data_IF_622251765663
#
_entry.id   IF_622251765663
#
_cell.length_a   1.000
_cell.length_b   1.000
_cell.length_c   1.000
_cell.angle_alpha   90.00
_cell.angle_beta   90.00
_cell.angle_gamma   90.00
#
_symmetry.space_group_name_H-M   'P 1'
#
loop_
_entity.id
_entity.type
_entity.pdbx_description
1 polymer ?
#
# COMPACT_ATOMS: atom_id res chain seq x y z
N UNK A 1 -19.80 -9.86 16.48
CA UNK A 1 -18.85 -9.42 15.24
C UNK A 1 -19.05 -8.06 14.54
N UNK A 2 -18.38 -7.46 13.79
CA UNK A 2 -18.87 -6.68 12.68
C UNK A 2 -19.61 -6.89 11.52
N UNK A 3 -20.77 -5.95 11.56
CA UNK A 3 -22.19 -6.59 10.60
C UNK A 3 -21.55 -6.92 9.35
N UNK A 4 -20.51 -5.95 8.90
CA UNK A 4 -19.77 -6.78 7.42
C UNK A 4 -19.77 -7.70 7.11
N UNK A 5 -18.75 -8.39 8.25
CA UNK A 5 -18.11 -9.82 8.51
C UNK A 5 -19.55 -11.20 8.21
N UNK A 6 -20.23 -11.02 8.94
CA UNK A 6 -21.55 -11.83 8.87
C UNK A 6 -22.15 -11.77 7.70
N UNK A 7 -22.34 -10.73 6.58
CA UNK A 7 -22.85 -10.37 5.23
C UNK A 7 -21.55 -11.15 4.17
N UNK A 8 -20.34 -11.29 4.54
CA UNK A 8 -19.35 -11.61 3.76
C UNK A 8 -19.76 -13.13 3.11
N UNK A 9 -20.39 -13.98 3.78
CA UNK A 9 -20.86 -15.28 3.18
C UNK A 9 -22.38 -15.38 2.50
N UNK A 10 -22.98 -13.97 2.38
CA UNK A 10 -23.56 -13.71 1.32
C UNK A 10 -23.43 -13.58 -0.45
N UNK A 11 -21.72 -13.48 -0.29
CA UNK A 11 -20.81 -13.28 -1.65
C UNK A 11 -20.46 -14.61 -2.18
N UNK A 12 -19.92 -14.82 -3.22
CA UNK A 12 -19.00 -15.69 -3.83
C UNK A 12 -17.21 -16.02 -3.40
N UNK A 13 -16.80 -16.82 -3.47
CA UNK A 13 -15.58 -17.12 -2.51
C UNK A 13 -14.65 -15.98 -3.37
N UNK A 14 -14.23 -15.86 -4.67
CA UNK A 14 -13.55 -14.71 -5.16
C UNK A 14 -13.98 -13.38 -4.33
N UNK A 15 -15.36 -12.71 -4.43
CA UNK A 15 -15.79 -11.37 -3.71
C UNK A 15 -15.27 -11.32 -2.26
N UNK A 16 -15.45 -12.66 -1.60
CA UNK A 16 -14.94 -12.75 -0.15
C UNK A 16 -13.70 -12.28 0.12
N UNK A 17 -12.85 -13.23 -0.98
CA UNK A 17 -11.08 -12.93 -0.73
C UNK A 17 -10.71 -11.43 -1.15
N UNK A 18 -11.70 -11.06 -2.44
CA UNK A 18 -11.17 -9.45 -2.14
C UNK A 18 -11.32 -8.28 -1.22
N UNK A 19 -12.73 -8.92 -0.74
CA UNK A 19 -12.91 -7.81 0.44
C UNK A 19 -11.92 -8.35 1.69
N UNK A 20 -11.40 -9.50 2.08
CA UNK A 20 -10.99 -9.91 3.55
C UNK A 20 -9.71 -9.37 2.82
N UNK A 21 -9.10 -9.36 1.76
CA UNK A 21 -7.50 -9.21 1.50
C UNK A 21 -6.35 -10.44 2.01
N UNK A 22 -5.45 -9.64 1.76
CA UNK A 22 -4.19 -10.45 2.62
C UNK A 22 -3.89 -10.17 3.97
N UNK A 23 -3.10 -10.75 4.77
CA UNK A 23 -3.04 -10.70 6.16
C UNK A 23 -2.90 -9.41 6.91
N UNK A 24 -2.00 -8.33 6.26
CA UNK A 24 -2.51 -7.29 6.68
C UNK A 24 -3.32 -6.38 6.71
N UNK A 25 -3.89 -6.60 5.47
CA UNK A 25 -5.61 -6.02 5.44
C UNK A 25 -6.64 -6.36 6.31
N UNK A 26 -6.23 -8.06 6.57
CA UNK A 26 -7.30 -8.54 8.06
C UNK A 26 -6.65 -8.21 9.23
N UNK A 27 -5.77 -7.56 9.46
CA UNK A 27 -5.09 -7.14 10.77
C UNK A 27 -5.72 -5.76 11.05
N UNK A 28 -5.47 -4.74 10.07
CA UNK A 28 -6.43 -3.71 10.45
C UNK A 28 -7.64 -4.28 10.26
N UNK A 29 -8.76 -4.69 9.75
CA UNK A 29 -10.03 -5.14 9.43
C UNK A 29 -10.51 -5.64 10.85
N UNK A 30 -9.81 -6.39 11.69
CA UNK A 30 -9.81 -6.98 12.80
C UNK A 30 -10.65 -6.16 13.60
N UNK A 31 -10.33 -4.83 13.74
CA UNK A 31 -10.65 -3.56 14.35
C UNK A 31 -11.95 -2.77 13.93
N UNK A 32 -12.43 -1.99 14.82
CA UNK A 32 -13.73 -0.76 14.38
C UNK A 32 -13.35 -0.78 12.86
N UNK A 33 -14.36 -0.55 12.32
CA UNK A 33 -14.41 0.34 10.71
C UNK A 33 -13.67 1.79 11.09
N UNK A 34 -14.24 2.60 11.83
CA UNK A 34 -13.29 3.55 12.39
C UNK A 34 -11.87 3.77 12.68
N UNK A 35 -11.21 2.60 13.16
CA UNK A 35 -10.09 2.53 13.53
C UNK A 35 -9.15 2.06 11.81
N UNK A 36 -10.18 1.47 11.23
CA UNK A 36 -9.64 0.73 10.26
C UNK A 36 -9.60 1.68 8.95
N UNK A 37 -10.05 3.19 9.24
CA UNK A 37 -10.00 3.93 8.01
C UNK A 37 -8.16 4.52 7.54
N UNK A 38 -8.40 4.35 6.32
CA UNK A 38 -6.65 4.41 5.26
C UNK A 38 -6.26 5.47 6.08
N UNK A 39 -6.57 6.52 6.62
CA UNK A 39 -6.26 7.85 7.25
C UNK A 39 -5.18 7.18 8.44
N UNK A 40 -5.58 6.43 9.11
CA UNK A 40 -4.92 5.57 10.53
C UNK A 40 -4.17 4.60 10.19
N UNK A 41 -4.09 3.93 9.10
CA UNK A 41 -3.35 2.79 8.06
C UNK A 41 -1.95 3.83 7.65
N UNK A 42 -2.14 4.91 7.42
CA UNK A 42 -1.46 5.89 6.60
C UNK A 42 -0.32 6.24 8.22
N UNK A 43 -0.86 6.41 9.01
CA UNK A 43 -0.61 7.21 10.69
C UNK A 43 0.42 6.06 10.86
N UNK A 44 0.25 4.42 11.81
CA UNK A 44 0.90 3.48 11.60
C UNK A 44 1.62 3.17 10.82
N UNK A 45 1.63 3.11 9.52
CA UNK A 45 3.07 3.01 8.32
C UNK A 45 3.96 4.07 8.75
N UNK A 46 3.13 5.67 9.02
CA UNK A 46 4.57 6.50 9.45
C UNK A 46 5.61 6.20 11.06
N UNK A 47 4.61 5.43 11.76
CA UNK A 47 5.21 5.45 13.12
C UNK A 47 6.64 4.22 12.50
N UNK A 48 6.33 3.53 11.91
CA UNK A 48 7.10 2.38 11.94
C UNK A 48 8.31 2.50 10.62
N UNK A 49 8.13 3.96 10.41
CA UNK A 49 9.45 4.59 9.22
C UNK A 49 10.01 5.37 10.32
N UNK A 50 9.31 6.12 11.40
CA UNK A 50 9.97 7.07 12.81
C UNK A 50 10.55 5.92 13.43
N UNK A 51 10.62 5.07 13.54
CA UNK A 51 11.20 3.98 14.46
C UNK A 51 12.63 3.76 13.75
N UNK A 52 12.37 3.32 12.52
CA UNK A 52 13.80 3.02 11.53
C UNK A 52 14.85 4.11 11.72
N UNK A 53 14.16 5.14 11.31
CA UNK A 53 15.01 6.90 11.21
C UNK A 53 15.39 7.26 12.29
N UNK A 54 15.36 6.94 13.57
CA UNK A 54 15.94 7.28 14.88
C UNK A 54 17.24 6.70 14.73
N UNK A 55 17.76 5.66 14.56
CA UNK A 55 19.04 4.96 14.13
C UNK A 55 19.96 5.90 13.23
N UNK A 56 19.72 6.44 12.41
CA UNK A 56 20.60 7.70 11.66
C UNK A 56 20.23 9.01 12.31
N UNK A 57 19.08 9.39 12.95
CA UNK A 57 19.45 10.75 13.41
C UNK A 57 20.18 10.89 13.92
N UNK A 58 20.41 10.05 14.95
CA UNK A 58 21.00 9.69 16.21
C UNK A 58 22.39 9.80 15.98
N UNK A 59 22.84 9.01 14.89
CA UNK A 59 24.40 9.09 14.71
C UNK A 59 24.35 10.37 13.90
N UNK A 60 23.86 11.04 13.25
CA UNK A 60 24.18 12.23 12.36
C UNK A 60 24.28 13.50 13.76
N UNK A 61 23.47 13.54 14.63
CA UNK A 61 23.36 14.70 15.80
C UNK A 61 24.71 14.36 16.94
N UNK A 62 24.84 12.58 17.05
CA UNK A 62 26.41 12.30 17.59
C UNK A 62 27.22 12.79 17.40
N UNK A 63 27.51 12.65 15.74
CA UNK A 63 28.77 12.99 14.91
C UNK A 63 28.73 14.37 14.84
N UNK A 64 27.75 15.37 14.50
CA UNK A 64 27.81 16.61 14.70
C UNK A 64 28.40 17.35 16.53
N UNK A 65 28.38 16.48 17.33
CA UNK A 65 28.54 16.92 18.74
C UNK A 65 26.99 17.64 19.62
N UNK A 66 25.83 17.82 19.03
CA UNK A 66 24.81 18.11 19.19
C UNK A 66 24.49 17.95 20.63
N UNK A 67 23.63 18.30 21.22
CA UNK A 67 23.01 18.29 22.82
C UNK A 67 21.37 17.05 22.63
N UNK A 68 22.26 16.16 22.89
CA UNK A 68 20.75 14.96 23.16
C UNK A 68 18.95 15.29 22.63
N UNK A 69 18.85 16.82 23.68
CA UNK A 69 17.94 17.12 23.59
C UNK A 69 17.04 17.81 22.25
N UNK A 70 18.00 18.52 21.32
CA UNK A 70 18.15 19.35 20.20
C UNK A 70 17.91 18.04 19.19
N UNK A 71 18.83 16.81 19.15
CA UNK A 71 18.63 15.18 17.83
C UNK A 71 17.14 14.90 18.50
N UNK A 72 16.54 14.89 19.84
CA UNK A 72 15.01 14.51 20.20
C UNK A 72 14.58 15.22 19.50
N UNK A 73 14.64 17.18 19.49
CA UNK A 73 13.69 17.61 19.60
C UNK A 73 13.31 17.26 17.12
N UNK A 74 14.88 17.48 16.94
CA UNK A 74 15.00 16.84 15.33
C UNK A 74 14.03 15.78 14.94
N UNK A 75 13.97 14.95 15.74
CA UNK A 75 13.50 13.43 15.12
C UNK A 75 12.09 13.50 15.26
N UNK A 76 11.78 14.26 16.64
CA UNK A 76 10.34 14.92 16.86
C UNK A 76 9.63 15.11 15.74
N UNK A 77 10.07 16.66 15.46
CA UNK A 77 9.79 17.59 14.30
C UNK A 77 9.35 16.81 12.98
N UNK A 78 10.79 15.64 12.53
CA UNK A 78 10.57 15.06 11.52
C UNK A 78 9.52 13.63 11.41
N UNK A 79 9.29 13.27 12.49
CA UNK A 79 8.22 12.45 12.85
C UNK A 79 7.01 13.08 12.66
N UNK A 80 6.62 13.97 13.20
CA UNK A 80 5.14 14.56 12.83
C UNK A 80 5.46 15.28 11.61
N UNK A 81 6.20 15.60 10.60
CA UNK A 81 5.58 15.73 9.17
C UNK A 81 5.76 14.75 8.39
N UNK A 82 6.71 13.48 8.73
CA UNK A 82 6.14 11.78 8.32
C UNK A 82 4.80 11.64 8.75
N UNK A 83 4.21 11.77 9.89
CA UNK A 83 3.14 11.02 10.07
C UNK A 83 1.74 11.94 9.75
N UNK A 84 2.00 12.72 9.06
CA UNK A 84 1.07 14.33 8.67
C UNK A 84 0.84 13.66 7.40
N UNK A 85 1.97 13.73 6.30
CA UNK A 85 2.34 13.37 5.41
C UNK A 85 1.52 11.73 4.84
N UNK A 86 1.63 11.03 5.71
CA UNK A 86 0.69 9.34 5.43
C UNK A 86 -0.41 9.70 5.61
N UNK A 87 -0.76 10.26 7.08
CA UNK A 87 -2.35 10.76 7.18
C UNK A 87 -2.92 11.03 6.40
N UNK A 88 -2.00 11.99 5.17
CA UNK A 88 -2.92 13.23 4.62
C UNK A 88 -3.11 12.53 2.99
N UNK A 89 -2.08 11.63 2.37
CA UNK A 89 -2.25 10.78 1.90
C UNK A 89 -3.27 9.64 2.03
N UNK A 90 -3.36 9.51 2.64
CA UNK A 90 -4.54 7.97 3.38
C UNK A 90 -6.05 9.01 3.10
N UNK A 91 -6.02 9.87 3.75
CA UNK A 91 -6.96 10.82 3.27
C UNK A 91 -7.70 11.12 2.07
N UNK A 92 -6.48 11.52 1.10
CA UNK A 92 -6.69 11.61 -0.24
C UNK A 92 -7.08 10.49 -0.98
N UNK A 93 -6.56 9.07 -0.76
CA UNK A 93 -6.75 7.65 -0.95
C UNK A 93 -8.52 7.71 -0.41
N UNK A 94 -8.93 7.81 0.39
CA UNK A 94 -10.24 7.76 1.11
C UNK A 94 -11.18 8.64 -0.09
N UNK A 95 -11.13 10.08 -0.05
CA UNK A 95 -11.71 10.61 -1.38
C UNK A 95 -11.42 9.99 -2.65
N UNK A 96 -10.49 9.96 -2.80
CA UNK A 96 -10.05 9.39 -4.22
C UNK A 96 -10.70 8.12 -4.48
N UNK A 97 -11.11 7.18 -3.78
CA UNK A 97 -11.48 6.17 -3.79
C UNK A 97 -13.01 5.90 -3.51
N UNK A 98 -14.05 7.13 -3.31
CA UNK A 98 -14.73 7.81 -2.99
C UNK A 98 -15.56 7.92 -4.33
N UNK A 99 -15.09 8.44 -5.09
CA UNK A 99 -14.96 9.05 -6.59
C UNK A 99 -14.65 8.16 -7.96
N UNK A 100 -13.65 7.80 -7.81
CA UNK A 100 -13.25 6.50 -8.41
C UNK A 100 -13.44 4.80 -7.89
N UNK A 101 -14.65 4.69 -8.30
CA UNK A 101 -15.43 3.02 -7.99
C UNK A 101 -14.79 2.64 -8.39
N UNK A 102 -13.70 1.81 -8.41
CA UNK A 102 -12.92 0.45 -8.69
C UNK A 102 -12.58 -0.57 -8.00
N UNK A 103 -12.01 -2.07 -8.41
CA UNK A 103 -12.36 -2.61 -7.26
C UNK A 103 -10.63 -2.75 -6.41
N UNK A 104 -10.27 -3.33 -5.53
CA UNK A 104 -9.27 -3.20 -4.89
C UNK A 104 -8.16 -4.33 -5.90
N UNK A 105 -6.61 -3.50 -6.09
CA UNK A 105 -6.00 -4.13 -6.63
C UNK A 105 -5.16 -5.19 -6.03
N UNK A 106 -4.84 -6.57 -6.53
CA UNK A 106 -4.34 -7.81 -5.62
C UNK A 106 -3.41 -7.25 -6.13
N UNK A 107 -2.51 -7.93 -4.59
CA UNK A 107 -0.76 -6.88 -4.75
C UNK A 107 0.15 -8.56 -4.62
N UNK A 108 -0.48 -9.34 -4.59
CA UNK A 108 0.43 -10.87 -4.57
C UNK A 108 1.61 -11.19 -5.54
N UNK A 109 1.59 -10.73 -6.72
CA UNK A 109 2.58 -10.80 -7.33
C UNK A 109 3.66 -9.24 -7.01
N UNK A 110 2.66 -8.29 -7.18
CA UNK A 110 3.83 -7.14 -6.43
C UNK A 110 4.55 -6.89 -5.17
N UNK A 111 4.27 -7.82 -4.03
CA UNK A 111 4.39 -7.62 -2.70
C UNK A 111 5.86 -7.89 -2.85
N UNK A 112 6.49 -8.86 -4.03
CA UNK A 112 7.81 -9.30 -3.64
C UNK A 112 9.16 -7.77 -4.22
N UNK A 113 8.25 -6.80 -4.86
CA UNK A 113 9.03 -5.66 -5.41
C UNK A 113 8.58 -4.20 -4.60
N UNK A 114 7.56 -4.73 -3.83
CA UNK A 114 7.19 -3.44 -2.71
C UNK A 114 7.69 -3.66 -1.51
N UNK A 115 8.01 -4.72 -1.30
CA UNK A 115 8.65 -4.82 0.52
C UNK A 115 10.02 -4.67 0.60
N UNK A 116 10.71 -4.95 -0.66
CA UNK A 116 12.02 -4.49 -0.12
C UNK A 116 12.23 -3.24 -0.31
N UNK A 117 11.42 -2.02 -0.68
CA UNK A 117 11.56 -0.88 -0.81
C UNK A 117 11.58 0.26 0.09
N UNK A 118 11.59 -0.27 1.48
CA UNK A 118 11.66 0.52 2.89
C UNK A 118 13.08 0.30 3.04
N UNK A 119 13.57 -0.82 2.74
CA UNK A 119 14.47 -0.96 3.17
C UNK A 119 15.77 -0.79 2.33
N UNK A 120 15.36 -0.62 1.14
CA UNK A 120 16.62 0.20 0.13
C UNK A 120 16.29 1.82 0.63
N UNK A 121 15.65 2.00 0.52
CA UNK A 121 15.31 3.57 1.00
C UNK A 121 15.49 3.54 2.54
N UNK A 122 16.03 2.75 3.44
CA UNK A 122 16.31 3.02 4.56
C UNK A 122 18.47 2.98 4.60
N UNK A 123 18.57 1.99 3.66
CA UNK A 123 19.54 2.27 3.25
C UNK A 123 20.89 3.83 2.42
N UNK A 124 20.10 4.05 1.48
CA UNK A 124 19.97 5.32 0.54
C UNK A 124 20.07 6.34 2.13
N UNK A 125 18.84 6.51 2.72
CA UNK A 125 18.99 7.36 3.68
C UNK A 125 20.04 7.29 4.43
N UNK A 126 20.82 6.56 5.29
CA UNK A 126 21.99 6.28 6.13
C UNK A 126 22.96 6.49 5.41
N UNK A 127 23.08 5.85 4.25
CA UNK A 127 24.41 6.17 3.82
C UNK A 127 24.08 7.25 3.60
N UNK A 128 23.39 8.11 2.94
CA UNK A 128 23.42 9.67 2.67
C UNK A 128 23.75 10.32 4.05
N UNK A 129 23.23 10.09 4.76
CA UNK A 129 23.17 10.61 5.79
C UNK A 129 24.79 10.14 6.66
N UNK A 130 24.99 9.26 6.66
CA UNK A 130 26.92 8.69 7.05
C UNK A 130 27.87 9.29 6.03
N UNK A 131 27.36 9.59 5.21
CA UNK A 131 28.76 10.11 4.47
C UNK A 131 28.51 11.64 3.89
N UNK A 132 27.63 12.64 4.63
CA UNK A 132 26.73 13.44 4.55
C UNK A 132 27.24 14.06 2.30
N UNK A 133 26.39 13.16 1.75
CA UNK A 133 26.04 13.34 0.50
C UNK A 133 25.05 13.72 0.03
N UNK A 134 24.86 14.70 -1.28
CA UNK A 134 24.19 15.44 -1.84
C UNK A 134 22.43 15.21 -1.25
N UNK A 135 21.94 16.65 -1.31
CA UNK A 135 20.75 16.78 -0.40
C UNK A 135 20.03 15.57 -1.23
N UNK A 136 19.96 15.94 -3.19
CA UNK A 136 19.35 14.71 -3.83
C UNK A 136 18.97 13.28 -3.48
N UNK A 137 20.04 12.97 -3.18
CA UNK A 137 20.12 11.27 -2.64
C UNK A 137 19.68 11.12 -1.46
N UNK A 138 19.43 12.30 -0.73
CA UNK A 138 18.76 12.07 0.93
C UNK A 138 17.07 12.23 0.11
N UNK A 139 16.45 13.24 -0.55
CA UNK A 139 15.56 13.57 -0.65
C UNK A 139 14.93 11.80 -1.48
N UNK A 140 15.87 11.40 -2.07
CA UNK A 140 15.27 9.90 -3.15
C UNK A 140 15.33 9.05 -2.15
N UNK A 141 15.88 8.65 -1.66
CA UNK A 141 15.89 7.54 -0.02
C UNK A 141 14.72 8.22 1.14
N UNK A 142 14.08 9.25 1.39
CA UNK A 142 13.25 9.42 1.59
C UNK A 142 11.90 8.98 0.95
N UNK A 143 11.78 9.25 -0.26
CA UNK A 143 10.74 9.20 -1.11
C UNK A 143 10.67 7.13 -1.37
N UNK A 144 11.44 6.72 -1.54
CA UNK A 144 11.57 4.94 -1.50
C UNK A 144 11.34 4.64 -0.33
N UNK A 145 11.61 4.91 0.95
CA UNK A 145 11.26 4.85 2.26
C UNK A 145 9.76 5.04 2.49
N UNK A 146 9.04 5.86 2.52
CA UNK A 146 7.95 6.48 2.61
C UNK A 146 7.29 5.82 1.27
N UNK A 147 7.13 5.93 0.06
CA UNK A 147 6.10 5.97 -1.04
C UNK A 147 5.36 5.23 -0.89
N UNK A 148 6.26 3.22 -0.77
CA UNK A 148 5.21 1.99 -0.78
C UNK A 148 4.02 2.03 0.48
N UNK A 149 3.65 2.64 1.59
CA UNK A 149 2.77 2.27 2.77
C UNK A 149 1.82 3.50 1.55
N UNK A 150 1.99 4.67 1.15
CA UNK A 150 0.41 5.38 0.75
C UNK A 150 0.33 4.72 -1.08
N UNK A 151 0.90 4.08 -1.43
CA UNK A 151 0.97 3.61 -2.71
C UNK A 151 -0.33 2.15 -2.61
N UNK A 152 0.33 1.42 -1.14
CA UNK A 152 -0.71 0.26 -0.88
C UNK A 152 -1.65 0.48 -0.92
N UNK A 153 -1.90 1.84 0.14
CA UNK A 153 -2.86 2.35 0.47
C UNK A 153 -4.14 2.68 -0.63
N UNK A 154 -3.63 3.67 -1.65
CA UNK A 154 -4.20 3.99 -2.25
C UNK A 154 -4.95 3.03 -3.38
N UNK A 155 -4.36 2.08 -3.68
CA UNK A 155 -4.23 1.23 -4.63
C UNK A 155 -5.18 -0.13 -4.33
N UNK A 156 -4.75 -0.64 -3.41
CA UNK A 156 -5.72 -1.91 -2.40
C UNK A 156 -6.67 -1.39 -1.41
N UNK A 157 -6.00 -0.89 -0.08
CA UNK A 157 -6.68 -0.72 0.97
C UNK A 157 -7.88 0.46 1.07
N UNK A 158 -7.99 1.43 0.44
CA UNK A 158 -8.56 2.25 0.59
C UNK A 158 -10.05 1.85 -0.70
N UNK A 159 -9.98 1.63 -1.71
CA UNK A 159 -10.91 0.86 -2.32
C UNK A 159 -11.64 -0.45 -1.80
N UNK A 160 -10.52 -1.26 -1.02
CA UNK A 160 -11.55 -2.34 0.03
C UNK A 160 -12.41 -1.66 1.05
N UNK A 161 -11.24 -0.66 1.87
CA UNK A 161 -12.15 -0.17 3.03
C UNK A 161 -13.33 0.56 2.74
N UNK A 162 -13.56 1.14 1.74
CA UNK A 162 -15.06 2.00 1.19
C UNK A 162 -16.15 0.79 1.06
N UNK A 163 -15.56 -0.14 0.47
CA UNK A 163 -16.84 -1.64 -0.14
C UNK A 163 -16.97 -2.02 1.18
N UNK A 164 -16.17 -2.22 2.01
CA UNK A 164 -16.47 -2.99 3.56
C UNK A 164 -17.75 -2.36 4.30
N UNK A 165 -17.12 -0.31 4.22
CA UNK A 165 -17.98 0.75 4.77
C UNK A 165 -19.53 0.79 4.33
N UNK A 166 -19.64 0.09 2.83
CA UNK A 166 -20.76 0.23 2.14
C UNK A 166 -21.72 -0.73 2.64
N UNK A 167 -20.93 -2.48 3.01
CA UNK A 167 -21.54 -3.86 3.29
C UNK A 167 -22.13 -3.22 4.74
N UNK A 168 -21.58 -2.07 5.47
CA UNK A 168 -21.72 -2.30 6.73
C UNK A 168 -23.09 -1.44 7.21
N UNK A 169 -23.42 -0.44 6.12
CA UNK A 169 -24.41 0.42 6.13
C UNK A 169 -25.50 -0.06 5.33
N UNK A 170 -25.79 -1.28 4.07
CA UNK A 170 -26.43 -1.80 3.83
C UNK A 170 -26.70 -1.46 2.61
N UNK A 171 -25.77 -0.76 1.84
CA UNK A 171 -25.66 -0.30 0.92
C UNK A 171 -24.72 -1.15 -0.56
N UNK A 172 -25.14 -1.64 -1.53
CA UNK A 172 -24.71 -2.52 -2.15
C UNK A 172 -22.90 -2.18 -2.92
N UNK A 173 -22.07 -2.78 -2.02
CA UNK A 173 -20.23 -2.20 -2.21
C UNK A 173 -19.92 -2.18 -4.04
N UNK A 174 -20.78 -2.62 -4.79
CA UNK A 174 -20.25 -2.81 -6.14
C UNK A 174 -21.23 -1.75 -7.20
N UNK A 175 -21.68 -0.84 -6.81
CA UNK A 175 -22.41 0.20 -7.19
C UNK A 175 -21.77 1.14 -7.83
N UNK A 176 -21.75 1.53 -9.35
CA UNK A 176 -21.29 2.17 -10.34
C UNK A 176 -19.75 1.70 -10.60
N UNK A 177 -19.51 0.42 -10.46
CA UNK A 177 -18.20 -0.20 -10.78
C UNK A 177 -18.37 -0.87 -11.84
N UNK A 178 -17.40 -0.27 -12.91
CA UNK A 178 -17.23 -1.03 -14.59
C UNK A 178 -17.04 -2.65 -14.60
N UNK A 179 -16.42 -2.80 -13.64
CA UNK A 179 -15.78 -4.52 -13.38
C UNK A 179 -15.48 -4.62 -11.74
N UNK A 180 -16.01 -5.53 -11.18
CA UNK A 180 -16.18 -5.88 -9.93
C UNK A 180 -15.27 -6.69 -9.73
N UNK A 181 -14.51 -7.74 -10.42
CA UNK A 181 -13.10 -8.81 -10.22
C UNK A 181 -12.56 -8.23 -11.53
N UNK A 182 -10.98 -7.89 -11.20
CA UNK A 182 -10.22 -8.11 -12.21
C UNK A 182 -9.59 -9.89 -12.25
N UNK A 183 -10.64 -10.44 -13.03
CA UNK A 183 -10.33 -11.75 -14.08
C UNK A 183 -8.76 -11.56 -13.94
N UNK A 184 -7.84 -12.23 -13.37
CA UNK A 184 -6.86 -13.19 -13.82
C UNK A 184 -6.54 -13.34 -15.06
N UNK A 185 -5.98 -12.03 -16.05
CA UNK A 185 -5.28 -12.88 -16.79
C UNK A 185 -4.84 -14.32 -16.92
N UNK A 186 -5.07 -15.31 -16.81
CA UNK A 186 -4.51 -16.56 -16.71
C UNK A 186 -3.15 -16.06 -17.93
N UNK A 187 -2.37 -16.25 -17.75
CA UNK A 187 -1.01 -16.56 -18.86
C UNK A 187 -1.12 -17.88 -19.69
N UNK A 188 -1.69 -18.77 -19.07
CA UNK A 188 -1.81 -20.11 -19.48
C UNK A 188 -3.07 -19.44 -21.02
N UNK A 189 -4.31 -18.91 -20.74
CA UNK A 189 -5.45 -18.19 -21.72
C UNK A 189 -4.40 -17.53 -22.81
N UNK A 190 -3.57 -16.98 -22.70
CA UNK A 190 -2.67 -16.35 -23.52
C UNK A 190 -1.57 -16.90 -24.08
N UNK A 191 -1.04 -17.71 -23.48
CA UNK A 191 0.03 -18.64 -24.42
C UNK A 191 -1.30 -19.72 -24.78
N UNK A 192 -2.17 -20.42 -24.49
CA UNK A 192 -3.42 -20.82 -25.25
C UNK A 192 -3.51 -20.57 -26.49
N UNK A 193 -3.89 -19.46 -26.45
CA UNK A 193 -4.20 -18.52 -27.54
C UNK A 193 -3.10 -17.89 -28.47
N UNK A 194 -1.96 -18.17 -28.08
CA UNK A 194 -0.75 -18.38 -28.59
C UNK A 194 -0.54 -19.14 -29.43
N UNK A 195 -0.13 -20.74 -28.46
CA UNK A 195 -0.37 -21.62 -29.20
C UNK A 195 -1.52 -21.97 -30.28
N UNK A 196 -2.77 -21.77 -30.22
CA UNK A 196 -3.80 -22.01 -31.55
C UNK A 196 -3.05 -21.25 -32.65
N UNK A 197 -2.68 -19.71 -32.53
CA UNK A 197 -2.64 -18.59 -33.28
C UNK A 197 -1.17 -19.35 -34.17
N UNK A 198 -0.07 -19.64 -33.61
CA UNK A 198 0.93 -20.43 -33.99
C UNK A 198 0.75 -21.46 -34.56
N UNK A 199 -0.03 -22.69 -34.16
CA UNK A 199 -0.54 -23.48 -35.04
C UNK A 199 -1.38 -23.44 -36.13
N UNK A 200 -2.19 -22.68 -36.59
CA UNK A 200 -2.76 -22.25 -37.21
C UNK A 200 -2.12 -21.70 -38.78
N UNK A 201 -0.97 -20.89 -38.85
CA UNK A 201 -0.24 -20.58 -39.20
C UNK A 201 0.25 -21.37 -39.94
N UNK A 202 1.21 -22.48 -38.61
CA UNK A 202 1.93 -23.75 -39.62
C UNK A 202 0.78 -24.50 -40.08
N UNK A 203 -0.70 -24.56 -40.30
CA UNK A 203 -1.26 -25.48 -41.06
C UNK A 203 -1.38 -24.59 -42.42
N UNK A 204 -1.37 -23.14 -42.71
CA UNK A 204 -1.51 -22.51 -43.56
C UNK A 204 -0.24 -22.18 -44.95
N UNK A 205 0.87 -22.85 -43.86
CA UNK A 205 2.03 -23.11 -44.85
C UNK A 205 2.15 -24.29 -45.63
N UNK A 206 1.30 -25.11 -44.49
CA UNK A 206 1.91 -26.95 -45.27
C UNK A 206 0.69 -26.79 -46.42
N UNK A 207 -0.82 -26.01 -46.64
CA UNK A 207 -1.43 -25.91 -47.90
C UNK A 207 -0.78 -25.25 -48.76
#
# INVERSE_FOLDING_TARGET
MSKWRERLNEYDDEHRHMLEGGSISQLFLSYSLSFSNPVFVGIVYGIMINMTLLLPIFYEGNSNSEDPMEILQKWINQSVIILLLCAFLGAISTIISSLIRRPPIRLEKRRRYLYPLPFIGFLITTITIIFSTPEELKILGYFILIAPGPLYIQISYAPRWRMIERIDRDLDPFEGMKKTIYREINNDELSEQNFNELENVIEELDS
#
